data_IF_748007668144
#
_entry.id   IF_748007668144
#
_cell.length_a   1.000
_cell.length_b   1.000
_cell.length_c   1.000
_cell.angle_alpha   90.00
_cell.angle_beta   90.00
_cell.angle_gamma   90.00
#
_symmetry.space_group_name_H-M   'P 1'
#
loop_
_entity.id
_entity.type
_entity.pdbx_description
1 polymer ?
#
# COMPACT_ATOMS: atom_id res chain seq x y z
N UNK A 1 -21.23 -2.41 -0.08
CA UNK A 1 -19.80 -3.20 -0.19
C UNK A 1 -18.94 -2.28 0.17
N UNK A 2 -18.03 -1.96 0.60
CA UNK A 2 -16.83 -1.40 0.50
C UNK A 2 -16.25 -1.49 -0.69
N UNK A 3 -15.50 -0.84 -1.72
CA UNK A 3 -14.89 -1.25 -2.77
C UNK A 3 -13.44 -1.49 -1.95
N UNK A 4 -12.96 -2.20 -2.06
CA UNK A 4 -11.35 -2.89 -1.83
C UNK A 4 -10.45 -2.89 -3.37
N UNK A 5 -9.29 -2.42 -3.45
CA UNK A 5 -7.98 -2.84 -4.01
C UNK A 5 -7.47 -4.17 -3.55
N UNK A 6 -7.05 -4.93 -4.36
CA UNK A 6 -5.51 -5.70 -3.69
C UNK A 6 -4.23 -4.50 -3.90
N UNK A 7 -3.08 -4.67 -3.05
CA UNK A 7 -2.03 -4.08 -3.32
C UNK A 7 -1.34 -4.95 -2.47
N UNK A 8 0.08 -5.04 -3.01
CA UNK A 8 0.89 -5.65 -2.78
C UNK A 8 1.81 -4.90 -2.07
N UNK A 9 2.31 -5.63 -1.05
CA UNK A 9 3.15 -5.09 0.17
C UNK A 9 4.12 -5.97 0.83
N UNK A 10 5.40 -5.57 1.39
CA UNK A 10 6.33 -6.69 1.83
C UNK A 10 5.85 -7.70 2.54
N UNK A 11 6.25 -9.10 2.44
CA UNK A 11 6.04 -10.30 2.99
C UNK A 11 6.46 -10.56 4.42
N UNK A 12 7.38 -9.46 4.75
CA UNK A 12 7.95 -8.88 6.33
C UNK A 12 6.83 -8.16 7.31
N UNK A 13 5.53 -7.81 6.50
CA UNK A 13 4.33 -7.76 7.21
C UNK A 13 3.32 -8.59 7.40
N UNK A 14 3.60 -9.82 7.39
CA UNK A 14 2.68 -10.86 7.15
C UNK A 14 2.45 -11.21 8.62
N UNK A 15 3.18 -11.06 9.39
CA UNK A 15 3.25 -10.87 10.86
C UNK A 15 1.83 -10.32 11.25
N UNK A 16 1.25 -9.71 10.85
CA UNK A 16 0.37 -8.45 11.18
C UNK A 16 -0.91 -9.40 10.59
N UNK A 17 -1.88 -9.14 11.06
CA UNK A 17 -3.33 -9.68 10.61
C UNK A 17 -3.40 -8.42 9.41
N UNK A 18 -4.17 -9.20 8.13
CA UNK A 18 -4.32 -8.34 6.73
C UNK A 18 -5.15 -7.63 6.54
N UNK A 19 -6.41 -7.68 7.31
CA UNK A 19 -7.54 -6.79 7.72
C UNK A 19 -7.36 -5.52 8.40
N UNK A 20 -6.11 -5.57 9.51
CA UNK A 20 -5.28 -4.19 9.97
C UNK A 20 -4.70 -3.72 8.85
N UNK A 21 -4.11 -4.24 8.54
CA UNK A 21 -3.04 -3.57 7.41
C UNK A 21 -3.04 -3.03 6.37
N UNK A 22 -4.41 -3.61 5.86
CA UNK A 22 -5.54 -2.98 4.72
C UNK A 22 -6.08 -1.56 5.92
N UNK A 23 -6.19 -1.10 6.90
CA UNK A 23 -6.61 -0.12 7.44
C UNK A 23 -5.73 1.02 7.66
N UNK A 24 -4.58 0.42 7.68
CA UNK A 24 -2.77 1.17 7.82
C UNK A 24 -2.70 1.66 6.74
N UNK A 25 -2.64 1.22 5.92
CA UNK A 25 -2.38 1.48 4.67
C UNK A 25 -3.35 2.51 4.06
N UNK A 26 -4.82 2.65 3.98
CA UNK A 26 -5.84 2.99 3.56
C UNK A 26 -5.90 4.28 4.32
N UNK A 27 -5.45 4.96 5.82
CA UNK A 27 -5.28 5.59 6.59
C UNK A 27 -4.42 6.60 6.29
N UNK A 28 -3.28 5.88 5.84
CA UNK A 28 -1.86 6.68 5.24
C UNK A 28 -1.66 7.08 3.83
N UNK A 29 -2.61 6.24 2.97
CA UNK A 29 -2.52 7.04 1.51
C UNK A 29 -3.67 8.00 1.21
N UNK A 30 -4.70 7.78 2.26
CA UNK A 30 -5.87 8.53 2.23
C UNK A 30 -5.54 10.26 2.83
N UNK A 31 -4.51 9.89 3.88
CA UNK A 31 -3.85 10.95 4.77
C UNK A 31 -2.99 12.00 3.23
N UNK A 32 -1.29 11.50 2.81
CA UNK A 32 -1.40 11.89 2.13
C UNK A 32 -1.89 12.11 1.07
N UNK A 33 -3.03 11.59 -0.10
CA UNK A 33 -3.92 12.22 -0.88
C UNK A 33 -4.50 13.38 -0.35
N UNK A 34 -4.86 13.25 0.54
CA UNK A 34 -5.61 15.07 1.03
C UNK A 34 -4.44 16.10 1.29
N UNK A 35 -3.24 15.95 1.22
CA UNK A 35 -1.93 16.92 1.06
C UNK A 35 -1.47 16.77 -0.15
N UNK A 36 -1.15 16.13 -0.80
CA UNK A 36 -0.68 16.09 -2.23
C UNK A 36 -1.71 15.80 -3.47
N UNK A 37 -3.03 15.13 -3.49
CA UNK A 37 -3.79 15.07 -4.72
C UNK A 37 -3.63 13.78 -5.36
N UNK A 38 -1.96 13.13 -4.75
CA UNK A 38 -1.58 11.86 -5.10
C UNK A 38 -1.74 10.60 -4.13
N UNK A 39 -1.76 9.35 -4.79
CA UNK A 39 -1.33 8.24 -3.78
C UNK A 39 -0.34 7.57 -3.92
N UNK A 40 0.39 7.67 -5.58
CA UNK A 40 2.20 7.41 -5.76
C UNK A 40 2.67 8.42 -4.95
N UNK A 41 4.31 7.57 -4.10
CA UNK A 41 5.09 8.41 -2.53
C UNK A 41 4.61 7.79 -1.33
N UNK A 42 3.28 7.74 -0.89
CA UNK A 42 2.46 7.38 0.07
C UNK A 42 3.94 6.50 0.88
N UNK A 43 4.65 6.54 1.73
CA UNK A 43 5.90 6.29 2.50
C UNK A 43 5.01 5.43 4.06
N UNK A 44 5.38 4.29 3.62
CA UNK A 44 4.75 3.63 4.94
C UNK A 44 5.67 2.89 5.67
N UNK A 45 6.23 3.11 7.35
CA UNK A 45 6.99 2.18 7.53
C UNK A 45 6.43 1.14 8.92
N UNK A 46 6.74 -0.26 8.50
CA UNK A 46 6.14 -1.24 9.78
C UNK A 46 7.38 -1.44 10.62
N UNK A 47 7.94 -1.84 11.36
CA UNK A 47 9.14 -1.85 11.96
C UNK A 47 10.49 -1.39 11.42
N UNK A 48 11.27 -2.28 10.57
CA UNK A 48 12.44 -1.66 10.07
C UNK A 48 12.54 -1.73 8.13
N UNK A 49 10.93 -1.96 8.03
CA UNK A 49 10.72 -1.98 6.60
C UNK A 49 10.29 -0.77 6.25
N UNK A 50 10.72 -0.12 5.21
CA UNK A 50 10.27 1.03 4.50
C UNK A 50 9.56 1.03 3.25
N UNK A 51 8.40 1.15 2.41
CA UNK A 51 7.34 0.61 1.77
C UNK A 51 7.64 2.16 0.83
N UNK A 52 7.16 2.44 -0.23
CA UNK A 52 6.74 3.40 -0.89
C UNK A 52 5.63 2.79 -1.88
N UNK A 53 4.42 3.34 -1.79
CA UNK A 53 3.38 2.85 -3.12
C UNK A 53 4.18 3.59 -4.39
N UNK A 54 3.95 2.60 -5.45
CA UNK A 54 4.19 2.68 -6.88
C UNK A 54 2.92 1.89 -7.50
N UNK A 55 2.88 2.64 -8.60
CA UNK A 55 1.28 1.87 -9.50
C UNK A 55 2.37 1.21 -10.63
N UNK A 56 2.22 -0.22 -10.59
CA UNK A 56 2.84 -0.96 -11.75
C UNK A 56 1.92 -1.73 -12.50
N UNK A 57 1.67 -1.51 -13.75
CA UNK A 57 0.86 -1.93 -14.88
C UNK A 57 -0.53 -2.16 -14.18
N UNK A 58 -1.31 -0.78 -13.35
CA UNK A 58 -2.34 -1.18 -12.72
C UNK A 58 -2.34 -1.76 -11.48
N UNK A 59 -1.29 -1.79 -10.76
CA UNK A 59 -1.02 -2.76 -9.26
C UNK A 59 -0.25 -1.92 -8.18
N UNK A 60 -1.33 -1.92 -7.67
CA UNK A 60 -1.14 -0.96 -6.29
C UNK A 60 0.42 -1.81 -5.65
N UNK A 61 1.31 -1.34 -5.31
CA UNK A 61 3.13 -2.04 -4.91
C UNK A 61 2.85 -0.90 -3.59
N UNK A 62 3.30 -1.70 -2.82
CA UNK A 62 4.25 -0.80 -1.29
C UNK A 62 5.61 -1.07 -1.57
N UNK A 63 6.18 -0.57 -2.33
CA UNK A 63 7.62 -0.97 -3.25
C UNK A 63 8.45 -0.78 -1.66
N UNK A 64 9.41 -1.69 -0.82
CA UNK A 64 10.40 -1.66 -0.06
C UNK A 64 11.47 -1.11 -0.69
N UNK A 65 12.21 0.31 0.17
CA UNK A 65 12.97 1.09 -0.40
C UNK A 65 14.31 0.27 -0.93
N UNK A 66 14.82 -0.85 0.27
CA UNK A 66 15.67 -1.94 0.00
C UNK A 66 15.46 -2.74 -1.28
N UNK A 67 14.25 -2.41 -2.17
CA UNK A 67 13.99 -3.40 -2.91
C UNK A 67 14.61 -2.72 -4.36
N UNK A 68 15.83 -3.70 -5.02
CA UNK A 68 16.30 -3.02 -6.42
C UNK A 68 15.27 -3.52 -7.82
N UNK A 69 14.27 -4.33 -7.79
CA UNK A 69 13.14 -4.56 -8.82
C UNK A 69 12.61 -3.34 -9.42
N UNK A 70 12.25 -4.10 -10.76
CA UNK A 70 11.43 -2.75 -11.01
C UNK A 70 9.91 -3.51 -11.48
N UNK A 71 9.90 -4.45 -10.63
CA UNK A 71 8.43 -4.96 -10.62
C UNK A 71 7.98 -5.73 -9.54
N UNK A 72 6.90 -5.90 -9.20
CA UNK A 72 6.43 -6.79 -7.44
C UNK A 72 7.10 -8.22 -7.48
N UNK A 73 7.90 -8.78 -7.29
CA UNK A 73 8.47 -10.14 -7.03
C UNK A 73 7.32 -10.72 -6.31
N UNK A 74 6.98 -12.28 -7.15
CA UNK A 74 5.73 -12.26 -6.06
C UNK A 74 6.11 -13.53 -4.99
N UNK A 75 7.66 -13.84 -4.85
CA UNK A 75 8.25 -14.15 -3.48
C UNK A 75 8.31 -13.38 -2.14
N UNK A 76 8.85 -11.59 -2.57
CA UNK A 76 8.96 -10.89 -1.45
C UNK A 76 7.39 -10.17 -1.07
N UNK A 77 6.61 -10.26 -1.80
CA UNK A 77 5.55 -9.26 -1.76
C UNK A 77 3.82 -10.56 -1.78
N UNK A 78 3.47 -10.35 -0.66
CA UNK A 78 1.98 -10.61 -0.34
C UNK A 78 0.80 -9.59 -0.91
N UNK A 79 0.30 -10.40 -0.91
CA UNK A 79 -1.11 -9.09 -1.57
C UNK A 79 -2.30 -9.60 -0.13
N UNK A 80 -2.49 -8.00 0.10
CA UNK A 80 -3.75 -7.74 1.16
C UNK A 80 -4.52 -6.69 0.28
N UNK A 81 -5.97 -6.94 0.50
CA UNK A 81 -7.16 -5.93 0.38
C UNK A 81 -6.84 -4.29 1.29
N UNK A 82 -7.05 -3.44 0.61
CA UNK A 82 -6.91 -2.14 1.36
C UNK A 82 -8.38 -1.49 0.52
N UNK A 83 -9.05 -0.84 1.47
CA UNK A 83 -10.24 0.06 1.77
C UNK A 83 -10.21 1.00 0.23
N UNK A 84 -10.96 1.16 -0.58
CA UNK A 84 -10.90 2.60 -1.54
C UNK A 84 -10.99 3.63 -0.73
N UNK A 85 -10.57 5.21 -1.56
CA UNK A 85 -10.37 6.56 -0.72
C UNK A 85 -11.21 6.87 -1.18
N UNK A 86 -12.16 7.10 -0.82
CA UNK A 86 -13.42 7.57 -0.84
C UNK A 86 -12.98 9.68 -1.24
N UNK A 87 -13.18 9.87 -2.05
CA UNK A 87 -12.93 11.25 -2.41
C UNK A 87 -15.02 11.71 -2.63
N UNK A 88 -14.98 12.34 -1.07
CA UNK A 88 -16.42 12.84 -0.68
C UNK A 88 -16.21 13.91 -1.84
N UNK A 89 -16.82 13.86 -3.05
CA UNK A 89 -17.59 15.66 -3.54
C UNK A 89 -18.60 15.48 -2.90
N UNK A 90 -18.87 16.11 -1.74
CA UNK A 90 -20.41 16.82 -1.27
C UNK A 90 -19.69 17.97 -0.80
#
# INVERSE_FOLDING_TARGET
MLHQHLCWVPSTWDEYPSDFMGLVLHGEVSAYYRQTNKIEGTKVRVDDTVAVLRIYRNQIWMKNEKDNHKRPDRRAYTGIFMPCIKTSES
#
